data_IF_235600703471
#
_entry.id   IF_235600703471
#
_cell.length_a   1.000
_cell.length_b   1.000
_cell.length_c   1.000
_cell.angle_alpha   90.00
_cell.angle_beta   90.00
_cell.angle_gamma   90.00
#
_symmetry.space_group_name_H-M   'P 1'
#
loop_
_entity.id
_entity.type
_entity.pdbx_description
1 polymer ?
#
# COMPACT_ATOMS: atom_id res chain seq x y z
N UNK A 1 1.76 -13.19 -27.72
CA UNK A 1 0.76 -12.54 -28.56
C UNK A 1 0.14 -13.32 -27.96
N UNK A 2 -0.75 -13.89 -27.60
CA UNK A 2 -2.57 -14.59 -26.84
C UNK A 2 -3.50 -14.49 -28.09
N UNK A 3 -3.20 -15.49 -28.65
CA UNK A 3 -4.56 -15.34 -29.98
C UNK A 3 -6.03 -15.59 -29.38
N UNK A 4 -6.91 -14.39 -29.64
CA UNK A 4 -8.19 -14.16 -29.34
C UNK A 4 -8.97 -15.45 -29.19
N UNK A 5 -9.33 -15.76 -28.09
CA UNK A 5 -10.24 -17.31 -28.25
C UNK A 5 -11.60 -17.22 -28.97
N UNK A 6 -11.84 -17.59 -29.98
CA UNK A 6 -12.78 -17.29 -30.99
C UNK A 6 -14.39 -17.95 -30.38
N UNK A 7 -14.98 -17.30 -30.17
CA UNK A 7 -16.52 -17.92 -29.56
C UNK A 7 -17.67 -18.26 -30.56
N UNK A 8 -18.20 -19.07 -31.38
CA UNK A 8 -18.69 -18.89 -32.14
C UNK A 8 -20.24 -19.06 -31.37
N UNK A 9 -21.49 -18.10 -31.80
CA UNK A 9 -22.59 -18.35 -30.97
C UNK A 9 -23.88 -18.39 -32.56
N UNK A 10 -24.55 -19.48 -32.19
CA UNK A 10 -25.22 -19.67 -33.44
C UNK A 10 -27.00 -19.49 -32.76
N UNK A 11 -27.02 -18.55 -33.72
CA UNK A 11 -29.04 -18.37 -33.24
C UNK A 11 -30.04 -18.65 -34.35
N UNK A 12 -30.72 -19.21 -34.18
CA UNK A 12 -32.18 -19.47 -35.26
C UNK A 12 -33.31 -18.81 -34.98
N UNK A 13 -33.15 -18.03 -35.92
CA UNK A 13 -34.91 -17.47 -35.90
C UNK A 13 -35.37 -16.94 -37.18
N UNK A 14 -36.95 -17.94 -36.79
CA UNK A 14 -37.39 -17.91 -38.03
C UNK A 14 -36.83 -18.67 -39.13
N UNK A 15 -36.17 -19.96 -39.12
CA UNK A 15 -35.36 -20.73 -40.14
C UNK A 15 -34.25 -20.12 -40.35
N UNK A 16 -34.07 -18.82 -39.97
CA UNK A 16 -32.43 -18.40 -40.64
C UNK A 16 -31.82 -18.81 -39.49
N UNK A 17 -30.54 -19.41 -39.69
CA UNK A 17 -29.37 -19.74 -38.66
C UNK A 17 -28.22 -18.26 -39.01
N UNK A 18 -27.97 -17.34 -37.64
CA UNK A 18 -27.34 -16.45 -37.77
C UNK A 18 -26.47 -16.82 -36.87
N UNK A 19 -24.96 -16.70 -38.01
CA UNK A 19 -23.53 -17.05 -37.01
C UNK A 19 -23.06 -15.62 -36.64
N UNK A 20 -22.85 -15.77 -35.22
CA UNK A 20 -21.68 -14.73 -34.99
C UNK A 20 -20.82 -15.04 -34.12
N UNK A 21 -19.81 -14.54 -34.89
CA UNK A 21 -18.63 -14.41 -33.91
C UNK A 21 -17.62 -13.79 -32.84
N UNK A 22 -17.72 -14.04 -31.71
CA UNK A 22 -17.24 -13.06 -30.68
C UNK A 22 -15.65 -13.43 -30.27
N UNK A 23 -14.85 -12.10 -30.44
CA UNK A 23 -13.88 -12.31 -29.90
C UNK A 23 -13.78 -12.20 -28.61
N UNK A 24 -12.98 -12.55 -27.73
CA UNK A 24 -12.14 -12.64 -25.99
C UNK A 24 -11.31 -11.09 -26.41
N UNK A 25 -11.60 -10.51 -25.69
CA UNK A 25 -10.72 -9.32 -25.34
C UNK A 25 -9.66 -9.79 -24.79
N UNK A 26 -8.27 -9.65 -25.48
CA UNK A 26 -6.99 -10.59 -24.85
C UNK A 26 -7.01 -9.57 -23.32
N UNK A 27 -6.53 -10.60 -22.18
CA UNK A 27 -6.43 -9.77 -20.74
C UNK A 27 -5.14 -8.42 -20.80
N UNK A 28 -5.34 -7.93 -20.13
CA UNK A 28 -4.21 -6.79 -19.82
C UNK A 28 -4.11 -6.59 -18.42
N UNK A 29 -2.85 -6.51 -18.06
CA UNK A 29 -2.58 -6.81 -16.37
C UNK A 29 -1.90 -5.32 -16.32
N UNK A 30 -2.99 -4.90 -15.28
CA UNK A 30 -1.71 -3.58 -14.60
C UNK A 30 -2.18 -3.33 -13.43
N UNK A 31 -1.16 -3.18 -12.37
CA UNK A 31 -1.49 -2.83 -11.09
C UNK A 31 -0.72 -1.58 -10.81
N UNK A 32 -1.28 -0.17 -10.11
CA UNK A 32 -0.59 1.05 -9.72
C UNK A 32 -0.55 1.11 -8.07
N UNK A 33 0.41 1.48 -7.81
CA UNK A 33 0.77 1.87 -6.70
C UNK A 33 1.38 3.46 -6.46
N UNK A 34 1.33 4.22 -5.88
CA UNK A 34 1.81 5.64 -5.63
C UNK A 34 2.02 5.75 -4.22
N UNK A 35 3.31 6.65 -3.72
CA UNK A 35 3.47 6.96 -2.42
C UNK A 35 4.02 8.12 -2.31
N UNK A 36 3.64 9.23 -1.29
CA UNK A 36 3.96 10.05 -1.07
C UNK A 36 4.35 10.39 0.13
N UNK A 37 5.43 11.52 1.00
CA UNK A 37 5.60 11.69 2.08
C UNK A 37 6.57 13.12 2.12
N UNK A 38 6.93 13.82 3.29
CA UNK A 38 7.42 14.18 3.17
C UNK A 38 8.96 15.03 2.80
N UNK A 39 9.19 15.71 2.36
CA UNK A 39 10.83 15.76 1.61
C UNK A 39 12.05 15.80 2.47
N UNK A 40 11.51 16.41 3.91
CA UNK A 40 12.29 16.39 5.09
C UNK A 40 11.14 16.52 6.20
N UNK A 41 12.40 16.16 7.55
CA UNK A 41 11.99 15.52 8.45
C UNK A 41 12.76 15.82 9.69
N UNK A 42 12.39 16.32 10.46
CA UNK A 42 13.40 16.58 11.82
C UNK A 42 13.73 15.41 12.61
N UNK A 43 14.99 14.35 13.04
CA UNK A 43 14.82 13.92 13.73
C UNK A 43 14.13 13.60 15.16
N UNK A 44 13.20 12.54 15.66
CA UNK A 44 12.10 12.53 16.67
C UNK A 44 11.10 13.43 16.67
N UNK A 45 10.63 13.62 14.88
CA UNK A 45 9.48 14.41 14.53
C UNK A 45 8.68 13.21 13.60
N UNK A 46 7.26 13.06 13.84
CA UNK A 46 6.62 12.29 13.41
C UNK A 46 6.09 13.18 11.42
N UNK A 47 6.47 12.57 10.48
CA UNK A 47 5.83 12.61 9.08
C UNK A 47 4.56 11.59 8.60
N UNK A 48 4.37 11.98 7.60
CA UNK A 48 2.70 10.88 7.26
C UNK A 48 3.36 10.83 5.94
N UNK A 49 3.09 9.37 5.54
CA UNK A 49 3.01 8.56 3.93
C UNK A 49 1.43 8.91 3.47
N UNK A 50 1.17 9.40 2.54
CA UNK A 50 -0.11 8.85 1.57
C UNK A 50 0.22 7.89 0.67
N UNK A 51 -0.73 7.07 0.29
CA UNK A 51 -0.71 6.03 -0.36
C UNK A 51 -2.07 6.32 -1.43
N UNK A 52 -1.76 5.57 -2.70
CA UNK A 52 -2.90 5.13 -3.78
C UNK A 52 -2.80 3.71 -4.36
N UNK A 53 -3.45 2.91 -4.46
CA UNK A 53 -3.25 1.89 -4.86
C UNK A 53 -4.58 1.65 -5.64
N UNK A 54 -4.52 0.94 -7.66
CA UNK A 54 -5.56 0.54 -8.12
C UNK A 54 -5.37 -0.90 -8.82
N UNK A 55 -6.47 -1.66 -9.72
CA UNK A 55 -6.15 -2.58 -10.56
C UNK A 55 -6.35 -1.92 -11.79
N UNK A 56 -5.51 -1.32 -12.91
CA UNK A 56 -5.55 -1.00 -13.66
C UNK A 56 -5.85 -2.01 -15.01
N UNK A 57 -6.02 -3.06 -14.76
CA UNK A 57 -5.95 -4.29 -15.43
C UNK A 57 -7.82 -4.34 -16.10
N UNK A 58 -7.94 -4.96 -17.57
CA UNK A 58 -9.26 -5.06 -17.85
C UNK A 58 -9.97 -6.43 -17.37
N UNK A 59 -8.99 -6.99 -16.06
CA UNK A 59 -9.84 -8.16 -15.51
C UNK A 59 -9.87 -7.94 -14.41
N UNK A 60 -10.94 -8.98 -13.63
CA UNK A 60 -10.79 -8.92 -11.99
C UNK A 60 -9.63 -9.62 -11.45
N UNK A 61 -8.92 -9.35 -10.23
CA UNK A 61 -7.53 -9.66 -9.54
C UNK A 61 -8.48 -10.47 -8.70
N UNK A 62 -7.61 -11.82 -8.36
CA UNK A 62 -7.23 -12.32 -6.97
C UNK A 62 -6.43 -11.92 -6.13
N UNK A 63 -6.48 -12.32 -4.79
CA UNK A 63 -5.49 -11.94 -4.65
C UNK A 63 -4.59 -10.86 -4.05
N UNK A 64 -5.67 -9.49 -4.25
CA UNK A 64 -5.21 -8.20 -4.47
C UNK A 64 -5.15 -7.20 -3.27
N UNK A 65 -3.51 -6.75 -3.37
CA UNK A 65 -3.39 -6.12 -2.19
C UNK A 65 -1.93 -5.46 -1.89
N UNK A 66 -1.85 -4.69 -0.95
CA UNK A 66 -0.76 -3.54 -0.94
C UNK A 66 -0.43 -3.64 0.51
N UNK A 67 1.40 -3.63 0.09
CA UNK A 67 2.20 -3.56 1.69
C UNK A 67 3.37 -2.62 1.67
N UNK A 68 3.45 -2.04 3.16
CA UNK A 68 4.11 -1.03 3.39
C UNK A 68 5.49 -1.74 3.97
N UNK A 69 6.69 -1.83 4.01
CA UNK A 69 8.11 -2.22 4.30
C UNK A 69 8.53 -1.18 5.46
N UNK A 70 8.30 -0.96 6.42
CA UNK A 70 8.53 0.00 7.72
C UNK A 70 10.04 -0.11 7.81
N UNK A 71 10.36 0.98 7.15
CA UNK A 71 12.24 0.95 7.69
C UNK A 71 12.53 1.55 9.22
N UNK A 72 12.42 0.26 10.10
CA UNK A 72 11.78 0.46 11.30
C UNK A 72 13.25 0.76 12.19
N UNK A 73 14.38 0.35 11.54
CA UNK A 73 15.61 0.52 11.82
C UNK A 73 15.60 1.91 12.88
N UNK A 74 14.95 2.97 11.96
CA UNK A 74 15.44 4.31 11.72
C UNK A 74 13.94 5.49 12.21
N UNK A 75 12.53 4.26 11.77
CA UNK A 75 11.30 4.82 12.11
C UNK A 75 10.67 4.08 12.81
N UNK A 76 9.31 4.51 13.46
CA UNK A 76 8.47 4.00 14.34
C UNK A 76 7.01 3.86 14.10
N UNK A 77 6.26 2.98 12.89
CA UNK A 77 4.52 3.31 12.95
C UNK A 77 4.17 3.85 14.04
N UNK A 78 3.04 4.85 13.93
CA UNK A 78 2.85 5.43 15.00
C UNK A 78 0.77 5.25 14.62
N UNK A 79 -0.13 5.63 12.97
CA UNK A 79 -0.71 5.35 13.20
C UNK A 79 -1.33 5.07 11.38
N UNK A 80 -1.98 4.58 10.90
CA UNK A 80 -2.96 4.09 10.05
C UNK A 80 -4.40 4.39 9.57
N UNK A 81 -4.57 4.97 8.71
CA UNK A 81 -5.63 5.34 8.34
C UNK A 81 -5.61 4.16 6.99
N UNK A 82 -7.25 3.81 7.01
CA UNK A 82 -7.33 2.82 5.91
C UNK A 82 -7.65 3.30 4.46
N UNK A 83 -8.23 4.41 4.24
CA UNK A 83 -8.61 5.01 3.15
C UNK A 83 -10.15 4.10 2.64
N UNK A 84 -10.80 4.73 1.86
CA UNK A 84 -11.69 4.07 0.76
C UNK A 84 -11.41 3.63 -0.18
N UNK A 85 -12.44 3.05 -0.75
CA UNK A 85 -12.24 2.23 -2.09
C UNK A 85 -12.93 2.60 -2.94
N UNK A 86 -12.78 2.57 -4.48
CA UNK A 86 -14.50 2.32 -5.57
C UNK A 86 -15.18 1.51 -5.68
N UNK A 87 -14.80 -0.06 -4.84
CA UNK A 87 -15.65 -1.05 -4.77
C UNK A 87 -16.16 -1.27 -3.65
N UNK A 88 -17.46 -2.34 -3.10
CA UNK A 88 -18.29 -2.53 -1.83
C UNK A 88 -17.44 -4.15 -1.85
N UNK A 89 -16.55 -3.64 -1.16
CA UNK A 89 -15.54 -5.22 -0.40
C UNK A 89 -15.29 -4.92 1.29
N UNK A 90 -15.24 -6.52 1.68
CA UNK A 90 -14.74 -6.85 2.91
C UNK A 90 -13.21 -6.93 2.42
N UNK A 91 -12.25 -6.75 3.65
CA UNK A 91 -10.95 -6.66 3.59
C UNK A 91 -10.51 -7.12 5.05
N UNK A 92 -9.02 -7.09 5.30
CA UNK A 92 -8.29 -7.23 6.12
C UNK A 92 -7.39 -6.48 6.49
N UNK A 93 -6.53 -6.02 7.24
CA UNK A 93 -5.43 -5.70 7.54
C UNK A 93 -4.65 -6.42 8.34
N UNK A 94 -3.23 -6.56 8.36
CA UNK A 94 -1.92 -7.86 8.95
C UNK A 94 -1.14 -7.03 8.86
N UNK A 95 -0.37 -7.21 9.90
CA UNK A 95 1.20 -6.77 10.35
C UNK A 95 2.01 -7.73 10.59
N UNK A 96 3.28 -7.20 10.47
CA UNK A 96 4.12 -7.85 11.32
C UNK A 96 5.32 -7.27 12.12
N UNK A 97 5.74 -8.10 13.12
CA UNK A 97 6.67 -7.32 13.55
C UNK A 97 8.12 -8.03 13.98
N UNK A 98 9.46 -7.11 14.10
CA UNK A 98 10.74 -8.13 14.27
C UNK A 98 10.86 -8.81 14.77
N UNK A 99 10.17 -9.24 15.71
CA UNK A 99 9.94 -10.41 16.55
C UNK A 99 9.28 -11.65 15.74
N UNK A 100 8.40 -11.28 15.12
CA UNK A 100 7.38 -12.43 14.40
C UNK A 100 7.32 -12.32 13.09
N UNK A 101 8.06 -13.20 12.15
CA UNK A 101 8.00 -12.42 10.54
C UNK A 101 6.28 -13.46 9.96
N UNK A 102 6.02 -13.91 10.71
CA UNK A 102 4.23 -14.46 10.46
C UNK A 102 3.44 -13.40 10.38
N UNK A 103 2.71 -13.31 9.15
CA UNK A 103 1.41 -11.91 9.47
C UNK A 103 0.72 -12.00 10.42
N UNK A 104 0.35 -10.73 11.41
CA UNK A 104 -0.86 -11.15 12.11
C UNK A 104 -2.03 -10.42 12.33
N UNK A 105 -3.28 -10.85 11.99
CA UNK A 105 -4.49 -9.73 11.66
C UNK A 105 -4.70 -8.40 13.00
N UNK A 106 -3.96 -7.46 12.16
CA UNK A 106 -4.66 -5.99 12.79
C UNK A 106 -6.41 -6.15 12.99
N UNK A 107 -6.87 -6.11 11.85
CA UNK A 107 -8.35 -6.05 11.98
C UNK A 107 -8.69 -7.04 10.67
N UNK A 108 -10.15 -7.22 10.98
CA UNK A 108 -10.89 -8.13 9.96
C UNK A 108 -11.89 -7.51 9.80
N UNK A 109 -12.37 -7.99 7.94
CA UNK A 109 -14.21 -7.67 7.89
C UNK A 109 -14.48 -6.01 8.20
N UNK A 110 -13.23 -5.59 7.83
CA UNK A 110 -13.81 -3.99 7.42
C UNK A 110 -13.63 -3.79 6.16
N UNK A 111 -14.86 -2.48 6.04
CA UNK A 111 -15.54 -2.16 4.35
C UNK A 111 -14.55 -1.28 4.08
N UNK A 112 -14.83 -1.93 2.60
CA UNK A 112 -13.88 -0.31 1.66
C UNK A 112 -14.58 0.44 1.80
N UNK A 113 -15.68 1.09 1.89
CA UNK A 113 -16.13 2.45 2.07
C UNK A 113 -16.23 3.24 3.19
N UNK A 114 -15.24 2.27 4.18
CA UNK A 114 -15.27 3.28 5.48
C UNK A 114 -13.72 3.47 5.32
N UNK A 115 -13.18 4.96 5.95
CA UNK A 115 -12.04 5.07 6.60
C UNK A 115 -11.63 5.11 8.21
N UNK A 116 -11.40 3.73 8.19
CA UNK A 116 -10.54 3.33 9.60
C UNK A 116 -9.38 4.26 10.20
N UNK A 117 -8.96 4.28 11.91
CA UNK A 117 -7.53 4.37 12.35
C UNK A 117 -7.34 3.71 13.14
N UNK A 118 -6.21 3.35 13.06
CA UNK A 118 -5.48 2.37 14.41
C UNK A 118 -4.02 3.33 14.69
N UNK A 119 -4.28 3.30 15.95
CA UNK A 119 -3.29 2.99 16.56
C UNK A 119 -2.32 1.85 16.68
N UNK A 120 -1.09 2.26 16.14
CA UNK A 120 -0.18 1.01 15.47
C UNK A 120 0.68 0.78 17.15
N UNK A 121 1.29 2.15 17.35
CA UNK A 121 1.89 2.01 18.36
C UNK A 121 0.95 1.52 20.32
N UNK A 122 -0.21 1.33 20.19
CA UNK A 122 -0.78 0.80 20.96
C UNK A 122 -1.13 -0.55 20.99
N UNK A 123 -0.49 -1.33 20.17
CA UNK A 123 -0.60 -2.44 19.77
C UNK A 123 0.13 -3.46 20.77
N UNK A 124 -0.75 -4.09 21.87
CA UNK A 124 0.64 -4.71 22.89
C UNK A 124 1.93 -5.69 22.53
N UNK A 125 3.01 -5.24 22.77
CA UNK A 125 4.08 -5.43 22.02
C UNK A 125 5.48 -5.77 23.53
N UNK A 126 6.38 -7.23 23.03
CA UNK A 126 7.56 -6.99 23.93
C UNK A 126 8.11 -5.68 23.53
N UNK A 127 9.34 -5.49 24.72
CA UNK A 127 10.06 -4.70 24.49
C UNK A 127 10.77 -4.56 23.57
N UNK A 128 11.13 -3.96 22.87
CA UNK A 128 12.41 -3.89 21.65
C UNK A 128 11.42 -4.43 20.66
N UNK A 129 10.38 -4.81 20.61
CA UNK A 129 9.35 -5.36 19.46
C UNK A 129 8.64 -4.35 18.56
N UNK A 130 9.03 -3.91 17.66
CA UNK A 130 8.21 -2.83 16.76
C UNK A 130 7.07 -3.84 15.23
N UNK A 131 6.74 -2.98 14.88
CA UNK A 131 6.14 -2.98 13.59
C UNK A 131 6.98 -3.11 12.32
N UNK A 132 6.94 -4.24 11.68
CA UNK A 132 8.07 -3.73 10.37
C UNK A 132 7.20 -3.92 9.20
N UNK A 133 5.84 -4.24 8.54
CA UNK A 133 5.10 -4.74 7.67
C UNK A 133 3.68 -4.07 8.25
N UNK A 134 3.39 -3.89 7.12
CA UNK A 134 1.90 -3.57 6.96
C UNK A 134 1.12 -4.04 5.58
N UNK A 135 0.33 -5.53 5.57
CA UNK A 135 -0.55 -5.54 4.60
C UNK A 135 -2.06 -5.74 4.52
N UNK A 136 -2.58 -5.17 3.23
CA UNK A 136 -4.21 -4.92 3.32
C UNK A 136 -4.18 -6.06 2.34
N UNK A 137 -5.23 -7.07 2.70
CA UNK A 137 -5.43 -8.25 1.86
C UNK A 137 -7.21 -7.89 1.38
N UNK A 138 -7.34 -7.28 0.14
CA UNK A 138 -8.53 -7.39 -0.52
C UNK A 138 -9.16 -8.73 -1.22
N UNK A 139 -8.60 -9.43 -1.13
CA UNK A 139 -8.94 -11.06 -2.19
C UNK A 139 -9.64 -10.53 -3.00
N UNK A 140 -10.70 -10.96 -3.73
CA UNK A 140 -10.70 -10.59 -5.62
C UNK A 140 -11.51 -8.79 -5.31
N UNK A 141 -10.69 -8.46 -6.48
CA UNK A 141 -11.18 -7.20 -6.87
C UNK A 141 -11.93 -6.76 -7.91
N UNK A 142 -12.52 -6.01 -8.45
CA UNK A 142 -13.32 -5.75 -10.03
C UNK A 142 -12.34 -4.89 -10.55
N UNK A 143 -12.57 -5.22 -11.98
CA UNK A 143 -11.77 -4.42 -12.87
C UNK A 143 -12.13 -2.61 -12.26
N UNK A 144 -11.25 -1.98 -12.35
CA UNK A 144 -11.54 -0.25 -11.89
C UNK A 144 -11.25 0.42 -10.60
N UNK A 145 -11.21 -1.13 -9.91
CA UNK A 145 -11.09 -1.28 -8.03
C UNK A 145 -9.53 -0.07 -8.02
N UNK A 146 -9.73 0.63 -7.30
CA UNK A 146 -9.04 2.27 -7.02
C UNK A 146 -9.23 2.79 -5.58
N UNK A 147 -8.39 3.22 -5.15
CA UNK A 147 -8.24 4.13 -3.77
C UNK A 147 -9.18 5.45 -4.29
N UNK A 148 -10.42 5.86 -3.61
CA UNK A 148 -11.40 6.92 -3.27
C UNK A 148 -10.89 8.32 -2.55
N UNK A 149 -10.26 7.94 -1.11
CA UNK A 149 -9.43 8.43 -0.22
C UNK A 149 -8.24 7.61 -0.06
N UNK A 150 -6.94 7.91 -0.10
CA UNK A 150 -5.95 7.33 0.20
C UNK A 150 -5.35 7.03 0.89
N UNK A 151 -5.36 5.40 1.48
CA UNK A 151 -4.77 5.13 3.06
C UNK A 151 -3.42 6.22 3.65
N UNK A 152 -3.12 6.06 4.89
CA UNK A 152 -2.29 7.19 4.99
C UNK A 152 -1.12 6.10 6.34
N UNK A 153 -0.06 6.19 6.53
CA UNK A 153 0.84 5.43 7.45
C UNK A 153 1.48 6.63 8.44
N UNK A 154 1.77 6.96 9.66
CA UNK A 154 2.35 7.73 10.46
C UNK A 154 3.66 7.44 10.82
N UNK A 155 4.83 7.93 10.77
CA UNK A 155 6.02 7.29 11.57
C UNK A 155 6.59 8.36 12.06
N UNK A 156 7.23 7.80 13.36
CA UNK A 156 7.97 8.80 14.34
C UNK A 156 9.68 8.43 13.50
N UNK A 157 10.47 9.81 13.08
CA UNK A 157 11.98 9.00 13.06
C UNK A 157 12.52 8.98 13.96
N UNK A 158 13.47 8.27 14.46
CA UNK A 158 14.18 8.01 15.70
C UNK A 158 15.20 9.10 16.04
N UNK A 159 15.07 10.06 17.40
CA UNK A 159 15.75 11.68 17.74
C UNK A 159 17.56 11.50 17.49
N UNK A 160 18.08 10.22 17.50
CA UNK A 160 19.45 9.80 17.20
C UNK A 160 19.86 9.68 15.42
N UNK A 161 18.82 9.77 14.87
CA UNK A 161 19.11 9.77 13.27
C UNK A 161 20.01 10.41 12.91
N UNK A 162 21.19 10.64 12.16
CA UNK A 162 22.05 11.65 12.31
C UNK A 162 21.38 12.38 10.89
N UNK A 163 22.27 13.49 10.70
CA UNK A 163 21.70 14.31 9.86
C UNK A 163 21.88 14.56 8.34
N UNK A 164 20.89 14.59 7.43
CA UNK A 164 20.72 13.87 5.87
C UNK A 164 20.87 12.28 5.78
N UNK A 165 20.89 12.01 6.96
CA UNK A 165 20.45 10.38 6.55
C UNK A 165 18.94 10.57 5.50
N UNK A 166 19.45 9.33 4.76
CA UNK A 166 18.07 9.38 3.71
C UNK A 166 17.08 8.28 4.23
N UNK A 167 16.05 8.53 4.49
CA UNK A 167 14.73 7.60 5.04
C UNK A 167 14.20 6.91 3.98
N UNK A 168 14.30 6.04 3.36
CA UNK A 168 13.64 4.89 2.16
C UNK A 168 12.68 4.24 2.59
N UNK A 169 11.30 4.49 2.52
CA UNK A 169 9.89 3.52 2.97
C UNK A 169 9.74 3.27 1.39
N UNK A 170 9.48 1.77 1.55
CA UNK A 170 9.04 0.72 0.34
C UNK A 170 7.89 0.41 0.61
N UNK A 171 7.14 0.51 -0.67
CA UNK A 171 5.81 -0.16 -0.74
C UNK A 171 5.40 -0.84 -2.21
N UNK A 172 4.45 -1.91 -2.14
CA UNK A 172 3.90 -2.71 -3.58
C UNK A 172 2.71 -3.07 -3.01
N UNK A 173 1.93 -3.27 -4.64
CA UNK A 173 1.16 -4.08 -4.55
C UNK A 173 1.03 -5.21 -5.43
N UNK A 174 -0.05 -5.68 -5.64
CA UNK A 174 -0.42 -7.06 -6.76
C UNK A 174 -1.61 -7.17 -6.60
N UNK A 175 -1.66 -8.35 -7.84
CA UNK A 175 -2.81 -9.11 -7.35
C UNK A 175 -2.58 -10.52 -8.61
N UNK A 176 -3.54 -11.47 -8.78
CA UNK A 176 -3.29 -12.22 -9.46
C UNK A 176 -4.59 -12.82 -10.91
N UNK A 177 -4.08 -13.19 -11.91
CA UNK A 177 -5.46 -13.88 -12.96
C UNK A 177 -4.64 -14.68 -13.25
N UNK A 178 -5.73 -15.97 -13.34
CA UNK A 178 -5.08 -17.32 -13.76
C UNK A 178 -4.08 -17.65 -13.21
N UNK A 179 -3.73 -17.76 -11.94
CA UNK A 179 -2.09 -17.52 -11.51
C UNK A 179 -0.85 -17.18 -12.05
N UNK A 180 -1.34 -16.05 -12.61
CA UNK A 180 -0.16 -14.88 -12.82
C UNK A 180 0.10 -14.05 -12.13
N UNK A 181 1.05 -13.45 -11.64
CA UNK A 181 1.29 -12.01 -10.65
C UNK A 181 1.20 -11.05 -11.25
N UNK A 182 0.32 -10.02 -11.17
CA UNK A 182 1.20 -8.46 -11.95
C UNK A 182 1.41 -7.59 -10.45
N UNK A 183 2.57 -7.00 -10.51
CA UNK A 183 2.86 -5.95 -9.15
C UNK A 183 2.95 -4.69 -9.91
N UNK A 184 2.97 -4.05 -8.61
CA UNK A 184 4.02 -2.58 -8.97
C UNK A 184 4.70 -2.50 -7.27
N UNK A 185 5.51 -1.65 -7.58
CA UNK A 185 6.40 -0.55 -6.50
C UNK A 185 6.56 0.62 -6.33
N UNK A 186 6.26 1.39 -5.04
CA UNK A 186 6.85 3.07 -5.14
C UNK A 186 7.82 3.02 -3.84
N UNK A 187 8.25 4.07 -4.24
CA UNK A 187 9.36 3.99 -2.64
C UNK A 187 9.37 5.48 -2.70
N UNK A 188 9.64 6.35 -1.40
CA UNK A 188 9.62 7.45 -0.89
C UNK A 188 10.97 7.83 -0.37
N UNK A 189 11.79 8.65 -0.33
CA UNK A 189 12.45 9.18 -0.22
C UNK A 189 12.82 10.81 0.93
N UNK A 190 12.48 10.29 2.23
CA UNK A 190 13.13 11.37 2.74
C UNK A 190 14.28 11.94 3.83
N UNK A 191 14.42 13.35 3.38
CA UNK A 191 16.03 13.73 4.21
C UNK A 191 15.23 13.71 5.65
N UNK A 192 16.26 12.93 6.76
CA UNK A 192 16.43 13.64 8.26
C UNK A 192 17.00 14.99 8.78
N UNK A 193 16.82 15.21 9.17
CA UNK A 193 17.31 16.78 9.34
C UNK A 193 17.90 16.96 11.15
N UNK A 194 18.80 17.39 11.49
CA UNK A 194 19.30 17.22 12.63
C UNK A 194 19.18 18.62 13.07
N UNK A 195 19.02 19.49 14.29
CA UNK A 195 19.29 20.95 14.65
C UNK A 195 20.50 20.84 15.26
N UNK A 196 22.29 21.30 14.24
CA UNK A 196 22.74 21.35 14.93
C UNK A 196 22.89 22.56 16.33
N UNK A 197 22.71 22.54 17.30
CA UNK A 197 22.37 23.88 18.20
C UNK A 197 24.15 24.05 17.83
N UNK A 198 24.65 25.42 17.69
CA UNK A 198 25.51 25.96 17.47
C UNK A 198 25.81 26.56 18.94
N UNK A 199 26.90 25.83 19.71
CA UNK A 199 26.98 26.37 20.73
C UNK A 199 27.11 27.85 20.84
N UNK A 200 26.88 28.26 21.88
CA UNK A 200 26.76 30.02 22.38
C UNK A 200 28.16 30.84 21.85
N UNK A 201 28.78 31.36 21.13
CA UNK A 201 29.97 31.69 21.56
C UNK A 201 30.08 32.39 22.81
N UNK A 202 31.36 32.17 23.65
CA UNK A 202 31.38 33.20 24.70
C UNK A 202 31.26 34.06 24.72
N UNK A 203 30.11 35.16 25.39
CA UNK A 203 30.48 36.63 24.90
C UNK A 203 31.57 37.28 25.95
N UNK A 204 32.79 37.22 25.11
CA UNK A 204 34.12 38.16 25.32
C UNK A 204 33.09 39.58 25.90
N UNK A 205 33.43 39.67 27.03
CA UNK A 205 32.69 40.97 27.85
C UNK A 205 34.32 41.73 27.75
N UNK A 206 33.86 43.13 27.13
CA UNK A 206 34.89 43.79 27.56
C UNK A 206 34.17 45.01 28.80
#
# INVERSE_FOLDING_TARGET
>A
QVDPTVHDITLEYAGQIIKVSAYDKPSNLGVTITKRGNAEVLAGQTMRYDLTVANTSNVALENFYWHDKIPYDVARATTLTTGTYSARLNYRVLYKTNYNTSYQVLASNLLTGNNYSFALNAIPMQAGEVVTDIYFDFGKVPVGFQSVAGPTLSVIVNGNTVNGYQLVNRADAGGQYQGTWQTAQANWVTIVRKYTTTPDLPKTGY
#
